data_IF_914212130182
#
_entry.id   IF_914212130182
#
_cell.length_a   1.000
_cell.length_b   1.000
_cell.length_c   1.000
_cell.angle_alpha   90.00
_cell.angle_beta   90.00
_cell.angle_gamma   90.00
#
_symmetry.space_group_name_H-M   'P 1'
#
loop_
_entity.id
_entity.type
_entity.pdbx_description
1 polymer ?
#
# COMPACT_ATOMS: atom_id res chain seq x y z
N UNK A 1 64.49 2.97 6.05
CA UNK A 1 64.47 3.86 5.65
C UNK A 1 63.09 4.13 5.57
N UNK A 2 62.33 4.99 5.93
CA UNK A 2 60.96 5.70 6.00
C UNK A 2 60.21 5.86 5.14
N UNK A 3 59.00 5.11 4.71
CA UNK A 3 57.34 6.20 4.90
C UNK A 3 56.27 5.30 4.80
N UNK A 4 55.66 6.14 5.77
CA UNK A 4 54.76 6.34 6.95
C UNK A 4 53.40 6.71 5.35
N UNK A 5 52.31 5.89 5.27
CA UNK A 5 51.20 6.83 4.56
C UNK A 5 49.83 6.45 5.78
N UNK A 6 49.67 8.15 6.27
CA UNK A 6 48.37 8.20 6.91
C UNK A 6 47.50 8.54 6.08
N UNK A 7 46.05 7.24 6.13
CA UNK A 7 44.67 8.05 5.99
C UNK A 7 44.27 8.93 6.98
N UNK A 8 43.84 10.09 6.23
CA UNK A 8 42.89 11.05 7.04
C UNK A 8 41.64 10.46 6.90
N UNK A 9 40.71 10.19 8.16
CA UNK A 9 39.68 9.78 8.32
C UNK A 9 39.11 10.54 8.73
N UNK A 10 38.01 11.78 7.60
CA UNK A 10 37.16 12.67 7.82
C UNK A 10 35.79 12.25 8.56
N UNK A 11 35.23 12.90 9.39
CA UNK A 11 34.51 12.17 10.49
C UNK A 11 33.92 13.89 10.16
N UNK A 12 32.53 13.32 9.78
CA UNK A 12 31.60 14.80 10.02
C UNK A 12 31.11 15.14 10.72
N UNK A 13 30.17 15.13 11.95
CA UNK A 13 29.84 15.86 13.32
C UNK A 13 28.77 16.86 12.12
N UNK A 14 28.16 16.64 11.73
CA UNK A 14 26.36 17.91 12.00
C UNK A 14 26.12 17.99 13.18
N UNK A 15 26.39 19.51 14.01
CA UNK A 15 25.61 20.11 14.82
C UNK A 15 24.65 20.81 14.40
N UNK A 16 22.94 20.41 14.94
CA UNK A 16 21.86 21.60 14.64
C UNK A 16 22.08 22.22 15.82
N UNK A 17 22.58 23.55 14.74
CA UNK A 17 22.28 25.01 16.02
C UNK A 17 20.88 25.80 15.64
N UNK A 18 19.82 25.10 16.84
CA UNK A 18 19.00 26.62 17.13
C UNK A 18 19.59 27.47 17.49
N UNK A 19 18.52 28.65 16.21
CA UNK A 19 19.26 29.78 16.95
C UNK A 19 17.77 30.86 16.51
N UNK A 20 16.78 30.92 17.35
CA UNK A 20 16.11 32.32 17.72
C UNK A 20 16.54 33.72 17.47
N UNK A 21 15.84 34.46 17.82
CA UNK A 21 16.07 35.95 17.98
C UNK A 21 16.49 36.76 16.66
N UNK A 22 16.14 37.90 16.12
CA UNK A 22 15.13 38.63 16.97
C UNK A 22 14.89 40.04 15.63
N UNK A 23 13.48 40.75 15.63
CA UNK A 23 13.30 41.74 15.25
C UNK A 23 13.71 42.70 14.47
N UNK A 24 14.05 43.36 13.53
CA UNK A 24 13.70 45.01 13.24
C UNK A 24 13.03 45.59 12.52
N UNK A 25 12.36 46.65 12.75
CA UNK A 25 11.66 47.48 12.06
C UNK A 25 11.89 48.39 11.08
N UNK A 26 11.18 48.38 9.74
CA UNK A 26 11.59 50.02 9.50
C UNK A 26 10.38 50.13 8.89
N UNK A 27 9.91 51.73 9.35
CA UNK A 27 8.59 52.19 9.16
C UNK A 27 8.65 52.90 7.35
N UNK A 28 7.65 52.67 6.67
CA UNK A 28 7.18 53.45 5.74
C UNK A 28 5.55 53.71 5.51
N UNK A 29 5.44 55.30 6.35
CA UNK A 29 4.20 56.09 5.70
C UNK A 29 2.87 55.46 5.41
N UNK A 30 1.66 55.43 5.60
CA UNK A 30 0.34 56.19 5.01
C UNK A 30 0.39 56.60 3.87
N UNK A 31 -0.48 55.99 3.26
CA UNK A 31 -1.72 57.31 1.89
C UNK A 31 -3.00 56.61 2.13
N UNK A 32 -3.65 57.18 3.34
CA UNK A 32 -5.17 57.31 3.55
C UNK A 32 -5.37 57.98 2.46
N UNK A 33 -6.53 57.01 1.48
CA UNK A 33 -7.81 57.83 0.77
C UNK A 33 -8.79 57.01 0.93
N UNK A 34 -9.90 57.63 2.10
CA UNK A 34 -11.48 56.88 2.68
C UNK A 34 -12.15 56.67 0.99
N UNK A 35 -13.28 55.95 1.58
CA UNK A 35 -14.94 56.15 1.55
C UNK A 35 -14.64 55.22 0.16
N UNK A 36 -15.74 53.83 -0.20
CA UNK A 36 -16.65 53.65 -0.07
C UNK A 36 -17.31 52.28 0.67
N UNK A 37 -18.20 52.86 1.48
CA UNK A 37 -18.99 51.43 2.21
C UNK A 37 -19.85 51.30 1.31
N UNK A 38 -20.27 50.32 0.12
CA UNK A 38 -21.57 49.50 0.34
C UNK A 38 -21.46 48.05 -0.18
N UNK A 39 -22.87 47.06 0.06
CA UNK A 39 -23.15 45.65 0.17
C UNK A 39 -21.89 44.58 0.46
N UNK A 40 -21.99 44.93 2.10
CA UNK A 40 -22.32 43.36 2.89
C UNK A 40 -23.05 43.10 2.51
N UNK A 41 -23.39 41.49 2.21
CA UNK A 41 -24.83 40.73 1.49
C UNK A 41 -24.47 40.69 0.17
N UNK A 42 -23.65 39.87 -0.41
CA UNK A 42 -24.28 38.23 -1.44
C UNK A 42 -23.57 37.44 -1.50
N UNK A 43 -23.97 36.16 -1.15
CA UNK A 43 -23.49 35.01 -1.48
C UNK A 43 -22.34 34.62 -0.85
N UNK A 44 -22.14 34.01 0.51
CA UNK A 44 -21.45 32.85 0.83
C UNK A 44 -22.42 31.46 -0.35
N UNK A 45 -22.39 31.61 -1.03
CA UNK A 45 -22.82 30.06 -1.57
C UNK A 45 -21.73 29.20 -0.84
N UNK A 46 -22.24 28.68 0.20
CA UNK A 46 -21.64 27.32 0.85
C UNK A 46 -22.37 26.07 -0.18
N UNK A 47 -21.60 26.11 -1.68
CA UNK A 47 -21.97 24.69 -2.09
C UNK A 47 -21.48 23.64 -1.78
N UNK A 48 -21.76 23.51 -0.38
CA UNK A 48 -21.71 22.29 -0.08
C UNK A 48 -22.37 21.45 -1.46
N UNK A 49 -22.24 20.80 -2.63
CA UNK A 49 -22.46 20.13 -3.15
C UNK A 49 -21.46 18.79 -2.97
N UNK A 50 -22.40 18.05 -2.16
CA UNK A 50 -21.71 16.69 -2.09
C UNK A 50 -21.25 15.96 -2.91
N UNK A 51 -20.12 15.07 -3.10
CA UNK A 51 -20.03 15.32 -4.34
C UNK A 51 -20.30 13.72 -4.79
N UNK A 52 -20.83 13.54 -5.99
CA UNK A 52 -22.05 12.48 -6.91
C UNK A 52 -21.06 11.98 -7.96
N UNK A 53 -21.32 10.45 -7.74
CA UNK A 53 -20.38 9.87 -8.75
C UNK A 53 -21.58 10.21 -9.83
N UNK A 54 -21.08 10.54 -11.13
CA UNK A 54 -21.93 10.71 -12.38
C UNK A 54 -22.53 10.10 -12.66
N UNK A 55 -23.57 10.31 -13.01
CA UNK A 55 -24.80 9.59 -13.43
C UNK A 55 -25.04 9.72 -14.69
N UNK A 56 -24.76 10.37 -15.65
CA UNK A 56 -23.96 10.05 -17.27
C UNK A 56 -23.14 9.70 -17.65
N UNK A 57 -22.84 8.89 -18.51
CA UNK A 57 -21.91 8.22 -18.70
C UNK A 57 -21.88 8.57 -20.71
N UNK A 58 -20.86 9.00 -21.03
CA UNK A 58 -20.63 9.04 -22.33
C UNK A 58 -20.39 7.67 -22.99
N UNK A 59 -21.44 6.88 -23.84
CA UNK A 59 -21.41 5.72 -23.98
C UNK A 59 -20.44 5.19 -25.62
N UNK A 60 -19.95 6.37 -26.12
CA UNK A 60 -18.83 6.67 -27.19
C UNK A 60 -17.57 6.30 -26.52
N UNK A 61 -17.12 6.65 -25.20
CA UNK A 61 -15.98 7.15 -24.26
C UNK A 61 -15.12 5.25 -24.21
N UNK A 62 -15.50 4.31 -24.42
CA UNK A 62 -15.10 2.97 -24.81
C UNK A 62 -14.52 2.95 -26.21
N UNK A 63 -15.28 3.30 -27.25
CA UNK A 63 -14.98 3.20 -28.92
C UNK A 63 -13.75 3.12 -29.35
N UNK A 64 -13.35 2.56 -29.86
CA UNK A 64 -12.41 2.70 -30.61
C UNK A 64 -10.89 3.16 -30.06
N UNK A 65 -10.55 2.76 -28.87
CA UNK A 65 -9.90 2.94 -27.98
C UNK A 65 -8.11 2.83 -28.29
N UNK A 66 -7.40 3.79 -28.47
CA UNK A 66 -6.06 3.87 -29.29
C UNK A 66 -5.17 3.14 -27.82
N UNK A 67 -5.55 3.92 -26.43
CA UNK A 67 -4.97 3.69 -25.18
C UNK A 67 -5.33 3.52 -24.44
N UNK A 68 -5.01 3.08 -22.89
CA UNK A 68 -5.73 3.26 -21.76
C UNK A 68 -5.24 3.67 -20.41
N UNK A 69 -4.20 4.54 -21.05
CA UNK A 69 -3.19 5.28 -20.14
C UNK A 69 -4.06 6.56 -19.62
N UNK A 70 -4.12 7.36 -18.81
CA UNK A 70 -4.42 8.36 -18.06
C UNK A 70 -3.96 9.82 -17.49
N UNK A 71 -3.94 10.51 -17.34
CA UNK A 71 -2.94 11.50 -16.59
C UNK A 71 -2.76 10.80 -15.43
N UNK A 72 -3.55 10.69 -14.91
CA UNK A 72 -3.60 10.10 -13.16
C UNK A 72 -3.49 9.02 -12.76
N UNK A 73 -3.79 7.98 -13.65
CA UNK A 73 -3.81 6.45 -13.36
C UNK A 73 -2.46 5.51 -14.84
N UNK A 74 -1.68 4.75 -13.48
CA UNK A 74 -1.54 3.99 -14.38
C UNK A 74 -2.49 2.49 -14.13
N UNK A 75 -2.91 1.87 -15.22
CA UNK A 75 -3.38 0.90 -15.35
C UNK A 75 -2.60 -0.36 -15.56
N UNK A 76 -2.54 -1.43 -14.83
CA UNK A 76 -1.68 -2.70 -15.05
C UNK A 76 -3.05 -3.21 -15.84
N UNK A 77 -2.79 -3.40 -17.36
CA UNK A 77 -3.77 -4.19 -17.62
C UNK A 77 -3.68 -5.55 -17.72
N UNK A 78 -3.78 -6.20 -16.79
CA UNK A 78 -4.29 -7.72 -17.04
C UNK A 78 -5.17 -8.38 -15.85
N UNK A 79 -5.70 -9.58 -15.76
CA UNK A 79 -6.18 -10.05 -14.53
C UNK A 79 -5.47 -11.30 -14.26
N UNK A 80 -4.73 -11.55 -14.63
CA UNK A 80 -3.60 -12.87 -14.55
C UNK A 80 -2.45 -12.34 -13.89
N UNK A 81 -2.96 -12.87 -12.03
CA UNK A 81 -1.71 -12.97 -11.05
C UNK A 81 -0.25 -13.04 -11.66
N UNK A 82 0.17 -13.66 -12.18
CA UNK A 82 1.59 -13.92 -12.86
C UNK A 82 1.61 -13.00 -13.67
N UNK A 83 0.83 -11.96 -14.38
CA UNK A 83 1.56 -11.15 -15.28
C UNK A 83 1.71 -9.44 -14.28
N UNK A 84 0.05 -10.14 -14.08
CA UNK A 84 0.45 -8.62 -13.06
C UNK A 84 1.66 -8.44 -11.54
N UNK A 85 2.10 -9.48 -11.26
CA UNK A 85 3.61 -9.25 -10.78
C UNK A 85 4.33 -9.12 -11.54
N UNK A 86 4.96 -9.21 -12.95
CA UNK A 86 5.82 -8.73 -13.85
C UNK A 86 5.73 -7.86 -13.94
N UNK A 87 4.44 -7.20 -14.56
CA UNK A 87 4.37 -5.70 -14.99
C UNK A 87 4.33 -4.69 -13.27
N UNK A 88 4.09 -5.26 -12.20
CA UNK A 88 3.91 -4.59 -11.50
C UNK A 88 5.70 -4.14 -11.02
N UNK A 89 6.88 -5.73 -11.00
CA UNK A 89 7.92 -5.51 -10.67
C UNK A 89 8.59 -5.20 -11.63
N UNK A 90 8.65 -4.61 -13.11
CA UNK A 90 8.66 -4.07 -14.45
C UNK A 90 8.82 -2.67 -14.07
N UNK A 91 7.41 -2.43 -13.34
CA UNK A 91 6.85 -0.77 -13.32
C UNK A 91 7.73 -0.29 -12.08
N UNK A 92 8.05 -0.99 -10.76
CA UNK A 92 8.77 -0.48 -9.79
C UNK A 92 10.18 -0.73 -9.92
N UNK A 93 10.63 -1.89 -10.56
CA UNK A 93 12.20 -2.12 -10.73
C UNK A 93 12.87 -2.63 -12.00
N UNK A 94 12.77 -0.82 -13.43
CA UNK A 94 13.36 -1.44 -14.34
C UNK A 94 14.61 -1.87 -14.17
N UNK A 95 15.12 -2.31 -13.47
CA UNK A 95 16.29 -2.98 -13.60
C UNK A 95 17.34 -2.66 -14.39
N UNK A 96 17.45 -1.75 -14.75
CA UNK A 96 18.67 -1.13 -15.67
C UNK A 96 20.17 -0.67 -15.38
N UNK A 97 19.87 -0.52 -14.04
CA UNK A 97 21.18 -0.39 -13.41
C UNK A 97 21.15 -1.23 -12.00
N UNK A 98 22.24 -0.82 -10.91
CA UNK A 98 22.01 -1.79 -9.89
C UNK A 98 21.61 -1.35 -8.78
N UNK A 99 21.40 0.25 -8.74
CA UNK A 99 20.60 0.67 -8.20
C UNK A 99 18.74 0.93 -7.98
N UNK A 100 18.53 0.51 -9.39
CA UNK A 100 17.28 0.07 -9.55
C UNK A 100 17.22 -1.20 -9.97
N UNK A 101 17.97 -2.27 -9.29
CA UNK A 101 17.21 -3.85 -9.29
C UNK A 101 17.26 -4.07 -7.36
N UNK A 102 16.02 -5.04 -7.19
CA UNK A 102 15.41 -5.37 -6.12
C UNK A 102 16.50 -6.41 -4.87
N UNK A 103 16.23 -5.97 -4.16
CA UNK A 103 17.21 -7.05 -2.96
C UNK A 103 16.97 -8.99 -3.34
N UNK A 104 16.00 -9.28 -3.28
CA UNK A 104 15.50 -10.54 -3.37
C UNK A 104 14.12 -10.52 -4.60
N UNK A 105 13.53 -11.56 -4.66
CA UNK A 105 12.56 -11.54 -5.27
C UNK A 105 11.60 -12.93 -4.45
N UNK A 106 10.57 -12.73 -3.93
CA UNK A 106 9.74 -13.55 -2.94
C UNK A 106 8.78 -14.20 -3.89
N UNK A 107 8.86 -15.67 -3.99
CA UNK A 107 7.89 -16.49 -4.88
C UNK A 107 6.57 -17.07 -3.94
N UNK A 108 5.50 -16.56 -4.23
CA UNK A 108 4.66 -16.76 -3.91
C UNK A 108 3.76 -18.50 -4.32
N UNK A 109 2.57 -19.26 -3.65
CA UNK A 109 1.92 -20.10 -4.54
C UNK A 109 0.80 -19.33 -4.64
N UNK A 110 0.29 -19.31 -6.37
CA UNK A 110 -0.72 -18.32 -6.77
C UNK A 110 -2.31 -18.94 -5.99
N UNK A 111 -2.05 -19.80 -5.54
CA UNK A 111 -3.52 -20.61 -4.82
C UNK A 111 -3.51 -20.79 -3.74
N UNK A 112 -2.97 -20.20 -2.77
CA UNK A 112 -3.17 -19.72 -1.62
C UNK A 112 -2.57 -18.31 -1.07
N UNK A 113 -3.81 -17.63 -1.14
CA UNK A 113 -3.95 -16.01 -1.35
C UNK A 113 -3.23 -15.63 0.56
N UNK A 114 -3.82 -16.55 1.34
CA UNK A 114 -3.30 -16.22 2.53
C UNK A 114 -1.59 -16.07 2.92
N UNK A 115 -0.81 -17.40 2.34
CA UNK A 115 0.82 -17.23 2.25
C UNK A 115 1.13 -16.25 1.20
N UNK A 116 0.90 -15.38 0.24
CA UNK A 116 0.71 -14.92 -0.34
C UNK A 116 0.36 -13.19 0.46
N UNK A 117 -0.25 -12.85 1.01
CA UNK A 117 -0.63 -11.70 1.80
C UNK A 117 0.23 -11.21 3.12
N UNK A 118 0.34 -12.27 3.51
CA UNK A 118 1.26 -12.19 4.71
C UNK A 118 2.90 -12.41 4.71
N UNK A 119 3.19 -12.90 3.27
CA UNK A 119 4.51 -12.82 2.92
C UNK A 119 5.08 -11.44 2.15
N UNK A 120 3.82 -10.83 2.05
CA UNK A 120 4.02 -9.30 1.93
C UNK A 120 4.88 -8.09 2.85
N UNK A 121 5.08 -8.41 3.73
CA UNK A 121 5.81 -8.52 5.42
C UNK A 121 7.23 -8.01 4.76
N UNK A 122 7.74 -8.95 3.99
CA UNK A 122 8.56 -8.86 3.68
C UNK A 122 9.36 -8.16 2.68
N UNK A 123 8.67 -7.51 1.75
CA UNK A 123 8.72 -6.69 0.46
C UNK A 123 10.24 -5.60 0.95
N UNK A 124 9.48 -4.41 1.57
CA UNK A 124 10.53 -3.51 2.50
C UNK A 124 11.84 -3.91 2.76
N UNK A 125 11.26 -4.45 3.64
CA UNK A 125 12.53 -5.26 4.78
C UNK A 125 12.30 -6.50 4.84
N UNK A 126 13.62 -7.75 4.77
CA UNK A 126 14.87 -7.57 4.38
C UNK A 126 14.79 -6.93 2.83
N UNK A 127 13.83 -7.22 1.79
CA UNK A 127 14.44 -7.91 0.40
C UNK A 127 14.32 -6.58 -0.36
N UNK A 128 13.96 -5.43 -0.64
CA UNK A 128 13.26 -4.40 -1.09
C UNK A 128 12.96 -5.10 -2.50
N UNK A 129 11.88 -5.69 -2.60
CA UNK A 129 11.57 -6.73 -4.06
C UNK A 129 10.15 -7.50 -4.23
N UNK A 130 9.83 -7.59 -5.80
CA UNK A 130 9.04 -7.63 -5.80
C UNK A 130 8.26 -8.97 -5.21
N UNK A 131 6.76 -9.80 -5.38
CA UNK A 131 6.06 -10.73 -5.07
C UNK A 131 6.04 -11.12 -6.69
N UNK A 132 6.52 -12.23 -6.92
CA UNK A 132 6.31 -13.22 -8.18
C UNK A 132 5.78 -14.36 -7.86
N UNK A 133 4.75 -15.16 -9.02
CA UNK A 133 3.87 -16.27 -8.33
C UNK A 133 4.85 -17.75 -8.78
N UNK A 134 4.29 -18.61 -7.89
CA UNK A 134 4.94 -19.81 -8.60
C UNK A 134 3.58 -20.72 -8.22
N UNK A 135 3.69 -22.02 -8.28
CA UNK A 135 3.03 -23.31 -8.41
C UNK A 135 3.93 -24.20 -7.47
N UNK A 136 3.54 -25.12 -7.03
CA UNK A 136 3.85 -26.25 -6.33
C UNK A 136 4.79 -27.33 -6.94
N UNK A 137 4.30 -27.28 -7.76
CA UNK A 137 5.37 -28.53 -9.10
C UNK A 137 6.40 -27.74 -10.07
N UNK A 138 6.18 -26.05 -10.09
CA UNK A 138 6.77 -25.61 -11.12
C UNK A 138 6.86 -24.10 -10.80
N UNK A 139 7.65 -23.29 -11.75
CA UNK A 139 7.92 -21.88 -11.81
C UNK A 139 7.08 -21.67 -13.14
N UNK A 140 5.91 -20.88 -13.14
CA UNK A 140 5.95 -20.21 -14.69
C UNK A 140 6.97 -19.57 -15.35
N UNK A 141 6.93 -19.91 -16.45
CA UNK A 141 8.06 -19.04 -17.59
C UNK A 141 8.41 -18.04 -17.26
N UNK A 142 6.98 -16.79 -17.41
CA UNK A 142 7.24 -15.74 -17.57
C UNK A 142 7.71 -15.09 -15.91
N UNK A 143 7.64 -15.95 -14.89
CA UNK A 143 8.29 -15.99 -13.62
C UNK A 143 9.92 -15.54 -13.68
N UNK A 144 10.25 -16.99 -13.95
CA UNK A 144 11.79 -17.54 -14.77
C UNK A 144 12.18 -16.22 -15.17
N UNK A 145 11.65 -15.55 -16.44
CA UNK A 145 12.66 -14.79 -17.29
C UNK A 145 12.62 -13.41 -16.19
N UNK A 146 11.30 -13.00 -15.36
CA UNK A 146 11.36 -12.09 -14.48
C UNK A 146 12.76 -12.21 -13.34
N UNK A 147 12.89 -13.21 -12.75
CA UNK A 147 13.90 -13.01 -12.11
C UNK A 147 14.97 -13.20 -12.45
N UNK A 148 15.15 -13.82 -13.76
CA UNK A 148 16.79 -13.46 -14.30
C UNK A 148 16.62 -11.75 -14.99
N UNK A 149 15.67 -10.97 -15.54
CA UNK A 149 15.69 -9.77 -15.63
C UNK A 149 15.84 -9.11 -14.47
N UNK A 150 14.84 -9.46 -13.47
CA UNK A 150 15.69 -8.40 -12.17
C UNK A 150 17.07 -8.60 -11.67
N UNK A 151 17.33 -9.52 -11.88
CA UNK A 151 19.14 -9.95 -11.21
C UNK A 151 19.35 -9.47 -10.04
N UNK A 152 18.90 -10.14 -8.91
CA UNK A 152 18.15 -9.46 -7.53
C UNK A 152 19.49 -9.64 -7.35
N UNK A 153 20.26 -8.47 -6.49
CA UNK A 153 21.58 -8.55 -5.53
C UNK A 153 22.05 -9.74 -4.70
N UNK A 154 20.79 -9.77 -4.02
CA UNK A 154 21.00 -10.64 -2.84
C UNK A 154 20.38 -9.75 -1.19
N UNK A 155 19.99 -10.61 -0.70
CA UNK A 155 19.81 -9.33 0.89
C UNK A 155 20.80 -9.46 2.08
N UNK A 156 20.86 -9.17 2.96
CA UNK A 156 22.34 -8.90 3.75
C UNK A 156 22.86 -10.97 4.16
N UNK A 157 22.02 -11.54 3.85
CA UNK A 157 22.61 -13.07 4.07
C UNK A 157 22.96 -13.06 2.53
N UNK A 158 22.87 -12.40 1.64
CA UNK A 158 22.72 -13.29 0.33
C UNK A 158 21.52 -14.18 -0.55
N UNK A 159 20.46 -14.13 -0.02
CA UNK A 159 19.56 -14.61 -0.50
C UNK A 159 19.06 -13.58 -1.81
N UNK A 160 18.92 -14.52 -2.53
CA UNK A 160 18.23 -14.15 -3.99
C UNK A 160 16.52 -14.04 -4.39
N UNK A 161 16.43 -15.27 -3.71
CA UNK A 161 15.07 -15.66 -4.10
C UNK A 161 14.18 -16.00 -2.47
N UNK A 162 13.51 -15.56 -2.57
CA UNK A 162 12.46 -16.40 -1.12
C UNK A 162 11.45 -17.04 -1.81
N UNK A 163 11.26 -18.53 -0.98
CA UNK A 163 10.13 -19.66 -1.63
C UNK A 163 9.37 -19.63 -0.60
N UNK A 164 8.12 -19.26 -0.53
CA UNK A 164 6.70 -19.12 0.52
C UNK A 164 6.02 -20.74 -0.16
N UNK A 165 5.78 -21.17 1.41
CA UNK A 165 5.29 -22.59 1.37
C UNK A 165 5.80 -23.72 1.06
N UNK A 166 5.25 -25.10 0.87
CA UNK A 166 5.95 -26.07 1.04
C UNK A 166 5.94 -26.66 -0.78
N UNK A 167 6.93 -26.34 -1.18
CA UNK A 167 7.23 -27.09 -2.56
C UNK A 167 7.86 -28.13 -3.12
N UNK A 168 7.91 -28.56 -4.24
CA UNK A 168 8.30 -29.77 -4.57
C UNK A 168 9.71 -29.72 -5.26
N UNK A 169 10.43 -30.54 -4.76
CA UNK A 169 12.10 -30.32 -5.15
C UNK A 169 11.78 -29.83 -7.30
N UNK A 170 11.44 -29.86 -7.95
CA UNK A 170 11.71 -30.12 -9.11
C UNK A 170 11.25 -28.14 -9.18
N UNK A 171 10.46 -27.74 -8.08
CA UNK A 171 10.70 -26.45 -8.23
C UNK A 171 11.72 -25.75 -7.52
N UNK A 172 12.42 -26.17 -6.85
CA UNK A 172 13.82 -25.71 -5.93
C UNK A 172 15.04 -25.80 -7.27
N UNK A 173 14.63 -26.83 -8.00
CA UNK A 173 16.21 -27.46 -8.87
C UNK A 173 15.61 -26.20 -10.07
N UNK A 174 14.66 -25.42 -10.39
CA UNK A 174 14.72 -24.74 -11.49
C UNK A 174 15.19 -23.29 -10.31
N UNK A 175 15.40 -23.19 -9.61
CA UNK A 175 16.08 -22.02 -9.04
C UNK A 175 17.80 -22.07 -8.45
N UNK A 176 18.27 -23.19 -8.91
CA UNK A 176 19.70 -23.92 -8.73
C UNK A 176 20.93 -22.42 -8.66
N UNK A 177 20.44 -21.78 -9.80
CA UNK A 177 21.43 -20.66 -9.75
C UNK A 177 21.27 -18.95 -9.06
N UNK A 178 20.46 -19.70 -8.07
CA UNK A 178 20.39 -18.43 -7.10
C UNK A 178 20.52 -18.85 -5.55
N UNK A 179 20.77 -17.97 -4.96
CA UNK A 179 20.60 -18.45 -3.67
C UNK A 179 19.28 -18.16 -2.84
N UNK A 180 18.75 -19.64 -2.33
CA UNK A 180 17.64 -19.77 -1.99
C UNK A 180 17.34 -20.01 -0.70
N UNK A 181 16.32 -19.58 -0.12
CA UNK A 181 15.52 -19.14 1.17
C UNK A 181 14.35 -19.73 1.12
N UNK A 182 13.49 -20.49 1.97
CA UNK A 182 12.59 -21.15 1.78
C UNK A 182 11.84 -21.07 3.37
N UNK A 183 10.64 -20.79 3.48
CA UNK A 183 9.77 -21.32 4.62
C UNK A 183 8.71 -21.70 3.88
N UNK A 184 8.88 -23.11 4.46
CA UNK A 184 8.14 -24.29 4.44
C UNK A 184 6.88 -24.45 5.24
N UNK A 185 6.41 -23.53 4.83
CA UNK A 185 4.57 -24.41 5.70
C UNK A 185 3.47 -24.06 4.88
N UNK A 186 2.19 -24.52 5.10
CA UNK A 186 1.05 -24.91 4.26
C UNK A 186 0.13 -24.02 5.26
N UNK A 187 -0.26 -24.22 6.49
CA UNK A 187 -1.11 -23.85 7.28
C UNK A 187 -0.91 -21.76 7.31
N UNK A 188 -1.99 -21.43 7.01
CA UNK A 188 -2.03 -19.75 7.12
C UNK A 188 -1.20 -19.01 8.29
N UNK A 189 -1.90 -19.82 9.57
CA UNK A 189 -1.17 -19.26 10.88
C UNK A 189 -0.02 -19.48 10.98
N UNK A 190 0.42 -20.60 11.23
CA UNK A 190 1.49 -21.08 11.59
C UNK A 190 2.61 -20.40 10.56
N UNK A 191 2.66 -20.51 8.96
CA UNK A 191 3.20 -19.75 8.06
C UNK A 191 3.45 -18.11 8.24
N UNK A 192 2.05 -17.72 8.66
CA UNK A 192 1.62 -16.46 9.26
C UNK A 192 3.10 -15.81 10.26
N UNK A 193 2.77 -16.98 11.54
CA UNK A 193 3.71 -16.80 12.53
C UNK A 193 5.20 -17.31 12.43
N UNK A 194 5.58 -17.93 11.12
CA UNK A 194 6.83 -18.05 10.32
C UNK A 194 7.39 -16.69 9.80
N UNK A 195 6.42 -15.85 9.23
CA UNK A 195 7.12 -14.12 8.95
C UNK A 195 7.31 -13.39 9.87
N UNK A 196 6.39 -13.37 10.70
CA UNK A 196 6.50 -12.52 11.93
C UNK A 196 8.36 -12.71 12.55
N UNK A 197 8.30 -14.04 12.49
CA UNK A 197 9.41 -14.26 13.15
C UNK A 197 11.10 -14.40 11.91
N UNK A 198 10.67 -14.61 10.66
CA UNK A 198 11.32 -14.21 9.88
C UNK A 198 11.83 -12.19 10.32
N UNK A 199 10.81 -11.82 9.83
CA UNK A 199 11.17 -10.09 10.04
C UNK A 199 11.93 -9.79 11.09
N UNK A 200 11.26 -10.28 12.33
CA UNK A 200 11.93 -9.96 13.88
C UNK A 200 13.42 -10.67 13.88
N UNK A 201 13.71 -11.66 13.70
CA UNK A 201 15.44 -12.40 13.06
C UNK A 201 16.11 -11.39 12.36
N UNK A 202 15.40 -10.95 11.40
CA UNK A 202 16.44 -10.33 10.58
C UNK A 202 16.33 -8.73 11.20
N UNK A 203 15.37 -7.93 11.73
CA UNK A 203 15.72 -6.42 12.47
C UNK A 203 15.87 -6.19 13.90
N UNK A 204 16.05 -7.57 14.67
CA UNK A 204 16.32 -7.88 15.47
C UNK A 204 15.66 -7.78 17.13
N UNK A 205 13.98 -7.57 16.66
CA UNK A 205 12.81 -7.43 17.07
C UNK A 205 11.92 -7.13 16.45
N UNK A 206 10.98 -8.05 17.55
CA UNK A 206 9.08 -8.00 16.90
C UNK A 206 8.54 -6.61 17.11
N UNK A 207 7.86 -6.22 16.04
CA UNK A 207 7.51 -5.30 15.71
C UNK A 207 6.15 -5.18 17.10
N UNK A 208 5.64 -4.43 17.61
CA UNK A 208 4.80 -3.89 18.92
C UNK A 208 3.48 -4.68 18.35
N UNK A 209 3.38 -3.62 17.24
CA UNK A 209 1.81 -3.32 16.69
C UNK A 209 1.85 -5.00 15.84
N UNK A 210 0.21 -5.37 15.89
CA UNK A 210 -0.09 -6.33 14.68
C UNK A 210 -1.12 -6.43 13.89
N UNK A 211 -1.47 -6.87 13.12
CA UNK A 211 -3.01 -6.40 12.19
C UNK A 211 -3.37 -8.26 12.31
N UNK A 212 -4.49 -8.13 12.38
CA UNK A 212 -5.33 -9.42 12.84
C UNK A 212 -6.34 -9.41 11.07
N UNK A 213 -6.29 -10.41 10.61
CA UNK A 213 -7.11 -10.98 9.68
C UNK A 213 -7.69 -11.83 9.53
N UNK A 214 -8.89 -12.38 9.08
CA UNK A 214 -9.28 -13.62 8.92
C UNK A 214 -8.83 -14.41 7.90
N UNK A 215 -8.63 -15.73 7.95
CA UNK A 215 -7.39 -16.72 7.14
C UNK A 215 -8.63 -17.88 5.88
N UNK A 216 -10.49 -17.21 6.89
CA UNK A 216 -11.51 -17.79 5.79
C UNK A 216 -11.98 -17.10 4.73
N UNK A 217 -12.61 -18.06 3.78
CA UNK A 217 -12.94 -16.93 2.37
C UNK A 217 -13.53 -16.13 2.37
N UNK A 218 -14.62 -16.38 3.56
CA UNK A 218 -15.54 -15.19 3.57
C UNK A 218 -14.73 -13.62 4.54
N UNK A 219 -13.96 -13.96 4.93
CA UNK A 219 -12.93 -12.89 5.39
C UNK A 219 -12.00 -12.41 4.66
N UNK A 220 -11.55 -13.04 3.90
CA UNK A 220 -10.36 -13.19 2.60
C UNK A 220 -10.36 -11.02 2.32
N UNK A 221 -11.63 -11.28 1.56
CA UNK A 221 -11.43 -9.33 1.11
C UNK A 221 -11.46 -7.95 2.22
N UNK A 222 -11.92 -8.53 3.99
CA UNK A 222 -11.97 -7.82 4.31
C UNK A 222 -10.45 -7.71 5.21
N UNK A 223 -9.23 -8.73 4.72
CA UNK A 223 -7.79 -8.81 5.24
C UNK A 223 -7.46 -8.26 4.68
N UNK A 224 -7.35 -8.36 2.53
CA UNK A 224 -7.03 -8.10 1.74
C UNK A 224 -6.56 -6.51 1.56
N UNK A 225 -6.63 -5.60 2.21
CA UNK A 225 -6.49 -4.34 2.88
C UNK A 225 -5.09 -3.49 3.48
N UNK A 226 -4.94 -5.00 4.68
CA UNK A 226 -3.61 -5.31 5.20
C UNK A 226 -2.48 -5.91 4.43
N UNK A 227 -2.40 -6.08 3.30
CA UNK A 227 -1.04 -6.81 2.23
C UNK A 227 -0.82 -5.49 1.90
N UNK A 228 -1.18 -4.34 1.47
CA UNK A 228 -0.52 -2.91 1.27
C UNK A 228 0.10 -2.25 2.13
N UNK A 229 -0.18 -2.37 3.57
CA UNK A 229 -0.18 -1.28 4.46
C UNK A 229 1.58 -2.53 5.25
N UNK A 230 1.08 -3.63 5.01
CA UNK A 230 2.70 -4.86 5.58
C UNK A 230 3.47 -5.04 4.58
N UNK A 231 3.54 -4.25 3.39
CA UNK A 231 4.44 -4.10 2.04
C UNK A 231 5.36 -3.03 2.10
N UNK A 232 4.88 -1.90 3.11
CA UNK A 232 5.83 -1.48 3.07
C UNK A 232 6.29 -1.21 4.89
N UNK A 233 5.18 -0.98 5.91
CA UNK A 233 5.43 -0.98 7.48
C UNK A 233 5.72 -2.39 8.39
N UNK A 234 6.19 -1.88 9.27
CA UNK A 234 6.98 -3.54 10.07
C UNK A 234 6.10 -4.29 11.05
N UNK A 235 4.85 -4.21 10.10
CA UNK A 235 3.71 -4.59 10.99
C UNK A 235 3.53 -5.90 10.81
N UNK A 236 3.48 -7.20 11.20
CA UNK A 236 3.14 -8.61 10.35
C UNK A 236 1.11 -8.33 10.08
N UNK A 237 0.74 -9.20 9.09
CA UNK A 237 -0.29 -9.89 9.02
C UNK A 237 -0.36 -11.36 10.02
N UNK A 238 -1.31 -11.40 10.87
CA UNK A 238 -1.87 -13.00 11.30
C UNK A 238 -2.94 -13.36 11.62
N UNK A 239 -3.45 -14.43 11.26
CA UNK A 239 -4.70 -14.78 11.21
C UNK A 239 -5.32 -15.59 12.27
N UNK A 240 -6.61 -15.43 12.06
CA UNK A 240 -7.71 -16.02 12.76
C UNK A 240 -9.32 -16.71 12.44
N UNK A 241 -9.37 -17.54 12.56
CA UNK A 241 -11.29 -18.24 12.03
C UNK A 241 -11.98 -16.94 12.67
N UNK A 242 -13.73 -17.12 12.11
CA UNK A 242 -14.23 -16.70 12.41
C UNK A 242 -14.90 -16.41 14.31
N UNK A 243 -14.31 -17.91 14.70
CA UNK A 243 -14.61 -17.86 16.37
C UNK A 243 -13.80 -18.25 16.89
N UNK A 244 -12.54 -18.69 16.37
CA UNK A 244 -11.56 -19.54 16.72
C UNK A 244 -9.50 -18.45 16.91
N UNK A 245 -9.28 -18.61 17.71
CA UNK A 245 -7.48 -18.09 17.20
C UNK A 245 -6.77 -19.07 17.45
N UNK A 246 -6.23 -19.53 16.49
CA UNK A 246 -5.23 -20.39 16.20
C UNK A 246 -3.79 -20.33 17.12
N UNK A 247 -3.44 -21.46 17.33
CA UNK A 247 -2.25 -21.38 18.50
C UNK A 247 -1.02 -20.71 18.20
N UNK A 248 -1.18 -20.81 16.66
CA UNK A 248 0.48 -20.39 16.15
C UNK A 248 0.22 -18.88 16.79
N UNK A 249 -1.30 -18.27 16.51
CA UNK A 249 -1.65 -16.53 16.44
C UNK A 249 -1.08 -16.29 17.90
N UNK A 250 -1.47 -17.41 18.88
CA UNK A 250 -1.45 -16.95 20.29
C UNK A 250 0.22 -16.76 20.42
N UNK A 251 1.26 -17.88 20.04
CA UNK A 251 2.64 -18.01 19.67
C UNK A 251 3.51 -16.60 19.57
N UNK A 252 2.82 -16.38 18.30
CA UNK A 252 3.23 -15.51 17.76
C UNK A 252 2.73 -13.63 18.40
N UNK A 253 2.03 -13.94 19.24
CA UNK A 253 1.36 -12.39 20.12
C UNK A 253 2.15 -12.58 21.38
N UNK A 254 2.19 -13.86 22.13
CA UNK A 254 3.19 -13.98 23.13
C UNK A 254 4.88 -13.73 23.40
N UNK A 255 5.15 -13.51 21.93
CA UNK A 255 6.39 -13.52 21.50
C UNK A 255 6.39 -11.42 21.88
N UNK A 256 5.61 -10.90 22.00
CA UNK A 256 5.63 -9.26 22.37
C UNK A 256 5.30 -9.18 23.84
N UNK A 257 5.76 -10.31 24.68
CA UNK A 257 5.69 -10.33 25.94
C UNK A 257 4.55 -9.28 26.73
N UNK A 258 2.88 -9.79 25.81
CA UNK A 258 1.71 -9.06 26.70
C UNK A 258 1.68 -7.34 26.59
N UNK A 259 2.62 -6.96 25.46
CA UNK A 259 3.02 -5.29 24.87
C UNK A 259 2.09 -5.29 23.58
N UNK A 260 1.88 -6.39 22.95
CA UNK A 260 0.76 -5.99 21.53
C UNK A 260 0.01 -5.03 21.30
N UNK A 261 0.51 -4.36 20.33
CA UNK A 261 -1.15 -3.10 19.64
C UNK A 261 -1.64 -4.59 18.91
N UNK A 262 -2.90 -4.85 18.62
CA UNK A 262 -3.47 -5.73 18.15
C UNK A 262 -4.85 -4.93 17.39
N UNK A 263 -4.38 -4.97 16.28
CA UNK A 263 -5.65 -4.50 14.99
C UNK A 263 -6.13 -5.52 14.10
N UNK A 264 -7.25 -5.74 14.47
CA UNK A 264 -8.60 -6.33 13.88
C UNK A 264 -9.09 -5.71 13.09
N UNK A 265 -8.89 -6.52 11.66
CA UNK A 265 -9.64 -5.83 10.51
C UNK A 265 -11.09 -6.71 9.87
N UNK A 266 -12.25 -6.09 10.11
CA UNK A 266 -13.30 -6.28 9.64
C UNK A 266 -14.39 -6.43 10.58
N UNK A 267 -15.39 -6.31 10.16
CA UNK A 267 -16.68 -6.70 11.36
C UNK A 267 -16.87 -7.67 11.77
N UNK A 268 -17.85 -7.67 12.89
CA UNK A 268 -17.56 -9.31 13.84
C UNK A 268 -18.37 -10.15 13.38
N UNK A 269 -19.37 -9.87 12.18
CA UNK A 269 -19.52 -11.08 11.23
C UNK A 269 -18.67 -11.95 10.72
N UNK A 270 -17.14 -11.27 10.58
CA UNK A 270 -16.36 -12.18 10.25
C UNK A 270 -15.06 -12.32 10.96
N UNK A 271 -14.73 -11.77 12.19
CA UNK A 271 -14.15 -11.91 13.49
C UNK A 271 -15.41 -11.47 14.20
N UNK A 272 -15.25 -12.95 15.46
CA UNK A 272 -16.33 -12.15 16.12
C UNK A 272 -15.54 -11.52 17.30
N UNK A 273 -16.53 -10.93 18.39
CA UNK A 273 -16.03 -10.65 20.08
C UNK A 273 -15.64 -11.69 20.39
N UNK A 274 -15.71 -12.83 20.54
CA UNK A 274 -15.49 -13.46 21.34
C UNK A 274 -13.46 -13.91 20.75
N UNK A 275 -13.54 -14.18 19.98
CA UNK A 275 -12.04 -13.95 19.58
C UNK A 275 -11.40 -12.06 19.62
N UNK A 276 -11.90 -11.16 19.60
CA UNK A 276 -11.41 -10.27 20.67
C UNK A 276 -11.11 -10.17 21.41
N UNK A 277 -12.06 -10.55 22.38
CA UNK A 277 -11.77 -10.84 23.72
C UNK A 277 -10.53 -12.02 23.99
N UNK A 278 -10.60 -12.76 23.45
CA UNK A 278 -9.32 -13.89 23.59
C UNK A 278 -8.11 -13.59 23.20
N UNK A 279 -7.92 -12.38 22.00
CA UNK A 279 -6.93 -11.60 21.57
C UNK A 279 -6.16 -10.79 22.67
N UNK A 280 -7.39 -10.20 23.29
CA UNK A 280 -7.19 -9.03 24.59
C UNK A 280 -6.50 -9.49 25.54
N UNK A 281 -6.05 -10.68 26.09
CA UNK A 281 -5.11 -11.89 26.77
C UNK A 281 -4.11 -11.30 26.83
N UNK A 282 -3.69 -10.75 25.09
CA UNK A 282 -2.35 -10.92 24.54
C UNK A 282 -1.55 -9.67 24.72
N UNK A 283 -2.62 -8.35 24.63
CA UNK A 283 -2.55 -6.68 23.79
C UNK A 283 -4.01 -6.23 24.04
N UNK A 284 -3.40 -4.95 23.67
CA UNK A 284 -4.65 -4.43 23.40
C UNK A 284 -4.94 -3.99 22.36
N UNK A 285 -6.69 -4.49 21.88
CA UNK A 285 -7.32 -4.69 21.08
C UNK A 285 -7.89 -3.42 20.52
N UNK A 286 -7.74 -3.20 19.31
CA UNK A 286 -8.57 -1.93 18.52
C UNK A 286 -9.24 -2.98 17.29
N UNK A 287 -10.54 -2.89 17.17
CA UNK A 287 -10.90 -2.71 15.81
C UNK A 287 -11.31 -2.23 14.22
N UNK A 288 -10.72 -2.09 13.49
CA UNK A 288 -11.14 -1.58 12.17
C UNK A 288 -11.66 -1.83 11.21
N UNK A 289 -13.29 -1.59 10.84
CA UNK A 289 -14.48 -2.45 10.34
C UNK A 289 -15.08 -1.53 9.75
N UNK A 290 -15.79 -1.97 8.52
CA UNK A 290 -16.81 -1.08 7.49
C UNK A 290 -17.93 -2.06 7.18
N UNK A 291 -18.75 -2.01 6.89
CA UNK A 291 -19.98 -3.27 6.46
C UNK A 291 -19.97 -3.89 5.48
N UNK A 292 -18.99 -3.19 4.68
CA UNK A 292 -18.74 -3.99 2.90
C UNK A 292 -17.28 -4.08 2.88
N UNK A 293 -16.66 -5.18 2.06
CA UNK A 293 -15.47 -4.73 2.24
C UNK A 293 -14.86 -3.64 1.72
N UNK A 294 -15.40 -3.10 0.76
CA UNK A 294 -15.48 -1.53 0.17
C UNK A 294 -14.63 -0.98 1.39
N UNK A 295 -16.09 -0.49 2.00
CA UNK A 295 -16.21 0.72 3.74
C UNK A 295 -15.00 -0.05 3.99
N UNK A 296 -14.79 -1.21 4.51
CA UNK A 296 -13.76 -1.87 5.52
C UNK A 296 -11.97 -1.05 4.96
N UNK A 297 -12.04 -1.09 3.17
CA UNK A 297 -10.63 -0.83 2.98
C UNK A 297 -10.71 0.43 3.14
N UNK A 298 -11.68 1.84 3.22
CA UNK A 298 -11.77 2.75 3.11
C UNK A 298 -11.73 3.08 4.77
N UNK A 299 -11.95 2.86 5.41
CA UNK A 299 -12.15 2.43 6.84
C UNK A 299 -10.53 2.38 7.58
N UNK A 300 -9.81 1.27 6.82
CA UNK A 300 -8.50 1.02 7.11
C UNK A 300 -7.73 2.24 6.64
N UNK A 301 -8.28 2.60 5.00
CA UNK A 301 -7.28 3.91 4.84
C UNK A 301 -7.34 5.25 5.86
N UNK A 302 -8.48 5.35 5.94
CA UNK A 302 -8.56 6.75 6.96
C UNK A 302 -7.67 6.32 8.34
N UNK A 303 -7.97 4.67 8.71
CA UNK A 303 -7.39 5.00 10.16
C UNK A 303 -5.92 5.41 10.67
N UNK A 304 -6.12 5.81 11.18
CA UNK A 304 -4.75 6.08 12.34
C UNK A 304 -4.54 6.34 13.86
N UNK A 305 -3.99 5.44 14.52
CA UNK A 305 -3.69 5.42 15.75
C UNK A 305 -2.60 6.53 15.77
N UNK A 306 -2.80 7.49 16.63
CA UNK A 306 -1.63 8.12 17.24
C UNK A 306 -0.70 8.22 18.17
N UNK A 307 -1.14 7.01 18.89
CA UNK A 307 -0.24 6.62 19.87
C UNK A 307 1.25 5.91 19.30
N UNK A 308 0.58 4.59 18.66
CA UNK A 308 1.36 3.84 17.90
C UNK A 308 2.21 4.38 16.49
N UNK A 309 1.14 5.38 16.27
CA UNK A 309 1.72 5.75 14.71
C UNK A 309 1.31 4.56 13.54
N UNK A 310 0.70 3.72 14.02
CA UNK A 310 -0.29 2.34 12.96
C UNK A 310 -1.04 3.22 11.88
N UNK A 311 -1.20 2.81 10.56
CA UNK A 311 -2.13 3.28 9.81
C UNK A 311 -2.22 4.14 9.10
N UNK A 312 -2.86 4.47 8.14
CA UNK A 312 -2.12 5.57 6.86
C UNK A 312 -2.62 6.45 7.04
N UNK A 313 -3.89 7.12 8.03
CA UNK A 313 -4.67 8.35 8.31
C UNK A 313 -4.53 8.78 6.72
N UNK A 314 -5.15 8.13 5.86
CA UNK A 314 -5.57 8.61 4.63
C UNK A 314 -6.47 9.58 4.51
N UNK A 315 -6.25 11.16 4.61
CA UNK A 315 -7.04 12.09 4.54
C UNK A 315 -7.17 13.74 4.02
N UNK A 316 -5.79 13.31 3.83
CA UNK A 316 -5.31 14.86 2.63
C UNK A 316 -4.84 14.24 1.82
N UNK A 317 -4.43 15.47 0.21
CA UNK A 317 -4.16 15.16 -0.93
C UNK A 317 -2.33 14.86 -0.45
N UNK A 318 -1.93 14.20 -1.78
CA UNK A 318 -0.50 14.26 -2.19
C UNK A 318 -0.04 13.14 -1.79
N UNK A 319 -1.25 11.62 -2.11
CA UNK A 319 -0.63 10.07 -2.04
C UNK A 319 -0.84 9.35 -2.94
N UNK A 320 -0.49 8.28 -3.28
CA UNK A 320 -0.76 7.27 -4.34
C UNK A 320 -1.90 6.58 -3.66
N UNK A 321 -2.60 5.99 -4.62
CA UNK A 321 -3.98 4.91 -3.87
C UNK A 321 -3.77 3.61 -4.77
N UNK A 322 -4.61 2.52 -4.63
CA UNK A 322 -4.08 1.39 -5.50
C UNK A 322 -5.90 1.13 -5.46
N UNK A 323 -6.42 0.58 -6.56
CA UNK A 323 -7.55 0.11 -6.79
C UNK A 323 -7.59 -0.83 -7.60
N UNK A 324 -8.46 -1.73 -6.95
CA UNK A 324 -8.74 -3.51 -7.22
C UNK A 324 -10.05 -3.64 -7.41
N UNK A 325 -10.40 -4.55 -7.88
CA UNK A 325 -11.91 -4.84 -8.14
C UNK A 325 -11.87 -6.30 -6.96
N UNK A 326 -13.06 -6.62 -6.54
CA UNK A 326 -13.12 -7.41 -4.89
C UNK A 326 -13.35 -8.74 -6.02
N UNK A 327 -14.02 -8.70 -7.43
CA UNK A 327 -13.58 -9.95 -7.83
C UNK A 327 -12.54 -10.70 -8.38
N UNK A 328 -11.46 -9.49 -8.34
CA UNK A 328 -9.71 -10.25 -8.54
C UNK A 328 -8.90 -9.63 -7.71
N UNK A 329 -9.14 -10.04 -5.99
CA UNK A 329 -8.06 -9.73 -4.62
C UNK A 329 -6.98 -9.85 -5.12
N UNK A 330 -6.27 -11.44 -6.09
CA UNK A 330 -5.18 -11.66 -6.21
C UNK A 330 -4.38 -10.63 -6.40
N UNK A 331 -4.86 -9.63 -7.20
CA UNK A 331 -4.30 -8.65 -7.93
C UNK A 331 -3.54 -7.89 -6.75
N UNK A 332 -3.98 -7.89 -5.79
CA UNK A 332 -3.49 -7.12 -4.56
C UNK A 332 -1.98 -7.40 -4.17
N UNK A 333 -1.84 -8.60 -3.95
CA UNK A 333 -1.02 -9.23 -3.28
C UNK A 333 0.72 -9.38 -4.65
N UNK A 334 0.15 -9.31 -6.04
CA UNK A 334 0.94 -8.81 -6.96
C UNK A 334 1.48 -7.43 -7.00
N UNK A 335 -0.17 -6.60 -6.86
CA UNK A 335 0.31 -4.95 -6.86
C UNK A 335 0.65 -4.41 -5.59
N UNK A 336 1.02 -4.93 -4.66
CA UNK A 336 1.53 -4.55 -3.00
C UNK A 336 2.39 -3.73 -2.80
N UNK A 337 3.70 -4.10 -3.79
CA UNK A 337 4.76 -3.61 -3.78
C UNK A 337 4.87 -1.36 -4.36
N UNK A 338 3.42 -1.75 -4.89
CA UNK A 338 3.37 -0.15 -4.76
C UNK A 338 3.07 0.81 -3.69
N UNK A 339 3.09 0.15 -2.34
CA UNK A 339 2.89 0.52 -1.41
C UNK A 339 4.11 1.15 -0.64
N UNK A 340 5.06 0.33 -0.99
CA UNK A 340 6.42 0.71 -0.36
C UNK A 340 6.67 2.06 -1.56
N UNK A 341 6.69 1.91 -2.83
CA UNK A 341 7.70 2.50 -3.84
C UNK A 341 6.77 3.71 -4.93
N UNK A 342 5.29 3.37 -4.30
CA UNK A 342 4.00 4.17 -5.22
C UNK A 342 3.50 4.82 -4.36
N UNK A 343 4.73 5.67 -4.12
CA UNK A 343 4.06 7.11 -2.64
C UNK A 343 3.15 6.27 -1.87
N UNK A 344 3.53 5.54 -1.11
CA UNK A 344 2.63 5.00 -0.31
C UNK A 344 1.32 4.59 -0.27
N UNK A 345 0.65 3.83 -1.26
CA UNK A 345 -0.57 3.68 -1.68
C UNK A 345 -1.26 2.62 -1.14
N UNK A 346 -2.41 3.03 0.03
CA UNK A 346 -3.06 2.40 0.40
C UNK A 346 -4.33 1.51 -0.88
N UNK A 347 -4.65 0.54 -0.19
CA UNK A 347 -5.65 -0.46 -1.41
C UNK A 347 -7.06 0.13 -1.30
N UNK A 348 -7.99 0.48 -2.08
CA UNK A 348 -9.31 0.52 -2.21
C UNK A 348 -10.04 -0.25 -3.37
N UNK A 349 -10.71 -1.01 -2.26
CA UNK A 349 -11.20 -2.17 -3.37
C UNK A 349 -13.08 -1.73 -3.90
N UNK A 350 -12.89 -1.86 -5.27
CA UNK A 350 -14.10 -1.15 -6.09
C UNK A 350 -15.22 -2.66 -6.21
N UNK A 351 -16.23 -2.50 -5.77
CA UNK A 351 -17.39 -3.44 -5.93
C UNK A 351 -17.50 -4.10 -7.16
N UNK A 352 -17.06 -4.74 -7.78
CA UNK A 352 -17.12 -5.68 -8.81
C UNK A 352 -16.39 -4.49 -10.01
N UNK A 353 -15.64 -3.96 -9.36
CA UNK A 353 -14.99 -3.11 -10.34
C UNK A 353 -15.36 -1.66 -10.37
N UNK A 354 -16.42 -1.30 -9.61
CA UNK A 354 -17.18 -0.05 -9.87
C UNK A 354 -17.33 1.02 -8.90
N UNK A 355 -16.69 2.23 -9.04
CA UNK A 355 -16.89 3.45 -8.19
C UNK A 355 -18.21 3.43 -7.05
N UNK A 356 -17.55 3.44 -6.02
CA UNK A 356 -19.00 3.29 -5.21
C UNK A 356 -18.85 4.45 -4.41
N UNK A 357 -19.96 5.52 -4.10
CA UNK A 357 -20.16 6.67 -3.76
C UNK A 357 -19.36 6.96 -2.37
N UNK A 358 -19.10 5.60 -0.87
CA UNK A 358 -18.26 5.64 -0.48
C UNK A 358 -16.73 6.31 -1.00
N UNK A 359 -16.14 5.24 -2.02
CA UNK A 359 -15.24 5.54 -2.92
C UNK A 359 -14.66 6.81 -2.84
N UNK A 360 -15.74 7.82 -3.64
CA UNK A 360 -15.91 8.67 -4.34
C UNK A 360 -15.81 9.58 -3.14
N UNK A 361 -16.79 10.03 -2.13
CA UNK A 361 -16.16 10.89 -1.07
C UNK A 361 -15.50 10.65 -0.23
N UNK A 362 -14.44 9.48 -0.18
CA UNK A 362 -12.99 9.44 0.52
C UNK A 362 -12.25 10.31 -0.65
N UNK A 363 -12.29 10.03 -2.20
CA UNK A 363 -11.30 10.80 -3.16
C UNK A 363 -11.79 12.28 -3.14
N UNK A 364 -12.76 12.44 -3.26
CA UNK A 364 -13.14 13.94 -3.34
C UNK A 364 -12.66 14.93 -1.66
N UNK A 365 -12.78 13.87 -0.81
CA UNK A 365 -11.85 14.27 0.85
C UNK A 365 -10.46 14.98 0.07
N UNK A 366 -9.74 13.93 -0.41
CA UNK A 366 -8.33 14.27 -1.00
C UNK A 366 -8.03 14.26 -2.09
N UNK A 367 -8.96 15.11 -2.94
CA UNK A 367 -8.84 15.77 -4.03
C UNK A 367 -7.75 17.12 -3.82
N UNK A 368 -6.79 17.10 -4.59
CA UNK A 368 -5.97 18.23 -4.30
C UNK A 368 -6.21 19.68 -4.95
N UNK A 369 -6.09 20.71 -4.54
CA UNK A 369 -6.42 21.95 -4.65
C UNK A 369 -5.53 23.17 -4.67
N UNK A 370 -4.96 23.61 -5.75
CA UNK A 370 -4.90 24.94 -5.62
C UNK A 370 -4.76 26.13 -5.85
N UNK A 371 -4.17 27.49 -5.23
CA UNK A 371 -4.89 28.66 -5.77
C UNK A 371 -4.43 29.52 -6.60
N UNK A 372 -3.02 29.61 -6.44
CA UNK A 372 -2.25 30.52 -7.74
C UNK A 372 -1.61 29.42 -8.48
N UNK A 373 -0.28 28.52 -8.08
CA UNK A 373 0.39 27.85 -8.67
C UNK A 373 -0.33 26.27 -8.98
N UNK A 374 -0.61 25.72 -10.05
CA UNK A 374 -1.15 24.12 -10.10
C UNK A 374 -0.06 23.42 -10.31
N UNK A 375 1.13 24.16 -10.29
CA UNK A 375 2.76 23.57 -10.59
C UNK A 375 3.10 22.42 -9.42
N UNK A 376 2.83 23.14 -7.90
CA UNK A 376 3.10 23.45 -6.81
C UNK A 376 2.67 21.92 -6.01
N UNK A 377 1.89 21.20 -6.43
CA UNK A 377 0.81 20.66 -6.40
C UNK A 377 0.59 20.96 -5.23
N UNK A 378 -0.02 19.78 -4.00
CA UNK A 378 0.56 18.02 -4.12
C UNK A 378 -0.40 17.35 -5.30
N UNK A 379 -0.12 16.08 -5.47
CA UNK A 379 -0.66 15.41 -6.38
C UNK A 379 -0.71 14.00 -6.46
N UNK A 380 -1.99 13.39 -6.54
CA UNK A 380 -2.59 12.52 -6.17
C UNK A 380 -2.01 11.27 -7.40
N UNK A 381 -1.94 9.94 -7.56
CA UNK A 381 -1.93 9.32 -8.23
C UNK A 381 -2.40 7.65 -8.26
N UNK A 382 -2.73 7.33 -9.15
CA UNK A 382 -3.77 5.94 -9.21
C UNK A 382 -2.90 5.02 -9.88
N UNK A 383 -2.99 3.40 -8.71
CA UNK A 383 -2.35 2.13 -9.75
C UNK A 383 -3.86 1.78 -9.73
N UNK A 384 -4.26 1.13 -11.01
CA UNK A 384 -5.34 0.78 -10.84
C UNK A 384 -4.57 -0.96 -11.68
N UNK A 385 -5.25 -1.65 -10.55
CA UNK A 385 -4.65 -3.45 -10.66
C UNK A 385 -5.81 -4.24 -11.72
N UNK A 386 -6.06 -3.97 -13.10
CA UNK A 386 -6.92 -5.39 -13.60
C UNK A 386 -6.87 -4.61 -14.65
N UNK A 387 -7.80 -5.48 -15.67
CA UNK A 387 -8.20 -5.42 -17.66
C UNK A 387 -9.75 -4.46 -17.66
N UNK A 388 -9.57 -3.95 -18.52
CA UNK A 388 -10.96 -3.18 -18.80
C UNK A 388 -12.17 -4.15 -18.82
N UNK A 389 -11.93 -5.60 -18.66
CA UNK A 389 -13.40 -6.08 -18.03
C UNK A 389 -13.52 -6.67 -16.71
N UNK A 390 -12.77 -6.48 -15.98
CA UNK A 390 -13.08 -5.96 -14.41
C UNK A 390 -12.89 -4.77 -13.99
N UNK A 391 -12.34 -3.78 -14.52
CA UNK A 391 -12.52 -2.38 -14.35
C UNK A 391 -12.70 -1.64 -15.44
N UNK A 392 -13.91 -1.26 -15.89
CA UNK A 392 -14.15 -0.68 -17.22
C UNK A 392 -13.22 0.56 -17.46
N UNK A 393 -13.41 1.04 -18.12
CA UNK A 393 -12.29 2.58 -19.11
C UNK A 393 -13.06 3.61 -18.56
N UNK A 394 -14.63 3.71 -18.45
CA UNK A 394 -15.35 4.30 -17.57
C UNK A 394 -15.09 4.72 -16.03
N UNK A 395 -15.21 3.46 -15.53
CA UNK A 395 -14.15 3.64 -14.25
C UNK A 395 -13.26 4.21 -13.65
N UNK A 396 -11.85 3.37 -14.56
CA UNK A 396 -11.02 4.64 -14.71
C UNK A 396 -11.14 6.45 -14.87
N UNK A 397 -11.80 6.86 -15.84
CA UNK A 397 -12.13 8.03 -15.93
C UNK A 397 -12.49 8.70 -14.79
N UNK A 398 -14.19 8.15 -14.07
CA UNK A 398 -14.10 8.73 -12.52
C UNK A 398 -13.48 8.59 -11.83
N UNK A 399 -12.74 7.28 -11.66
CA UNK A 399 -11.14 7.69 -10.60
C UNK A 399 -9.96 9.02 -10.79
N UNK A 400 -9.85 8.34 -12.20
CA UNK A 400 -9.11 10.02 -12.72
C UNK A 400 -9.32 11.59 -12.53
N UNK A 401 -10.53 11.78 -12.88
CA UNK A 401 -11.23 12.71 -12.47
C UNK A 401 -11.05 13.41 -11.04
N UNK A 402 -11.31 11.97 -10.16
CA UNK A 402 -10.93 12.81 -8.79
C UNK A 402 -9.74 12.89 -8.00
N UNK A 403 -8.84 12.12 -8.91
CA UNK A 403 -7.18 12.16 -8.35
C UNK A 403 -7.09 13.68 -9.11
N UNK A 404 -7.42 14.35 -9.89
CA UNK A 404 -6.73 16.01 -10.33
C UNK A 404 -6.95 16.08 -9.24
N UNK A 405 -5.98 17.34 -9.50
CA UNK A 405 -5.72 18.70 -8.93
C UNK A 405 -6.43 19.69 -9.79
N UNK A 406 -7.29 20.66 -8.92
CA UNK A 406 -8.26 21.30 -8.94
C UNK A 406 -8.42 22.73 -8.32
N UNK A 407 -9.01 23.91 -9.40
CA UNK A 407 -8.55 25.26 -8.73
C UNK A 407 -9.40 25.11 -7.67
N UNK A 408 -9.41 25.65 -6.10
CA UNK A 408 -9.99 25.85 -5.06
C UNK A 408 -11.42 26.70 -5.11
N UNK A 409 -11.34 27.51 -6.01
CA UNK A 409 -12.40 28.40 -6.24
C UNK A 409 -13.59 27.85 -7.03
N UNK A 410 -13.41 26.59 -7.57
CA UNK A 410 -13.89 25.57 -8.46
C UNK A 410 -14.13 26.32 -9.82
N UNK A 411 -13.27 27.48 -10.41
CA UNK A 411 -13.80 27.89 -11.90
C UNK A 411 -12.97 27.15 -12.74
N UNK A 412 -11.95 26.09 -12.75
CA UNK A 412 -11.31 25.54 -13.77
C UNK A 412 -10.11 25.84 -13.72
N UNK A 413 -9.52 25.62 -15.07
CA UNK A 413 -8.14 25.89 -14.99
C UNK A 413 -7.81 27.32 -15.40
N UNK A 414 -8.62 28.34 -16.07
CA UNK A 414 -8.61 29.25 -17.16
C UNK A 414 -8.41 30.54 -16.34
N UNK A 415 -8.21 30.64 -15.02
CA UNK A 415 -7.66 31.52 -14.34
C UNK A 415 -5.73 31.62 -13.83
N UNK A 416 -5.14 31.63 -15.01
CA UNK A 416 -3.40 31.76 -14.99
C UNK A 416 -3.04 32.81 -15.27
#
# INVERSE_FOLDING_TARGET
MKKEIQVLSMTIIAAFGLAACGQENTEHKNHESANEKKNEQQKEMKMNHEAMVPKEMNAGASNDLVTTSLKNITRLNTNDPVQMAVITSQTIWPATHKENQPGAAILVPVNQWQLGSASADLIHHPNNGPILFMNKESIPEATLKEIKRLNPLGTKDGTQVMVMGDVESSTLEQLKEYKVKQIKETDPAVFAKGVDKEYADITGKYPESVIIGSSEEEGRLYTTPAVNWISHMPEPLLYVGKDKVPEATIEALKARKGKANIYVLGPETIISKEVEKQLGKHGKVTRISGETPTENSIAFAKFKDEKTKFGWGFTKPGHGVSFVSTETPDLTIAGAPFSHMGKHAPILLLDKGKVSQPVYDLLATIQPKFKDDPTLGPYNHGFLLGDTKSISFETQGILDERLEIVQESGKGHDGH
#
